data_IF_093156276767
#
_entry.id   IF_093156276767
#
_cell.length_a   1.000
_cell.length_b   1.000
_cell.length_c   1.000
_cell.angle_alpha   90.00
_cell.angle_beta   90.00
_cell.angle_gamma   90.00
#
_symmetry.space_group_name_H-M   'P 1'
#
loop_
_entity.id
_entity.type
_entity.pdbx_description
1 polymer ?
#
# COMPACT_ATOMS: atom_id res chain seq x y z
N UNK A 1 0.09 -2.86 -7.73
CA UNK A 1 0.17 -2.25 -9.63
C UNK A 1 1.58 -2.22 -10.37
N UNK A 2 1.28 -2.58 -11.32
CA UNK A 2 2.53 -2.45 -12.29
C UNK A 2 2.93 -0.75 -12.09
N UNK A 3 4.39 -0.72 -11.49
CA UNK A 3 5.14 0.19 -11.20
C UNK A 3 5.16 1.38 -12.14
N UNK A 4 5.46 0.54 -13.72
CA UNK A 4 4.71 1.31 -14.73
C UNK A 4 3.78 1.96 -14.98
N UNK A 5 2.46 1.68 -15.17
CA UNK A 5 1.21 2.05 -14.35
C UNK A 5 0.70 2.80 -13.73
N UNK A 6 1.76 2.60 -12.61
CA UNK A 6 1.57 4.04 -11.46
C UNK A 6 2.27 5.04 -12.23
N UNK A 7 3.15 5.05 -12.53
CA UNK A 7 4.13 6.64 -13.00
C UNK A 7 3.32 6.35 -14.58
N UNK A 8 2.88 6.27 -15.01
CA UNK A 8 2.15 6.65 -16.31
C UNK A 8 0.72 7.35 -15.15
N UNK A 9 0.07 6.58 -14.31
CA UNK A 9 -1.13 7.62 -13.79
C UNK A 9 -0.49 8.53 -13.48
N UNK A 10 0.35 8.93 -12.29
CA UNK A 10 0.89 10.07 -11.56
C UNK A 10 1.82 10.79 -12.86
N UNK A 11 2.41 10.78 -14.28
CA UNK A 11 2.70 11.61 -15.18
C UNK A 11 1.48 12.14 -15.76
N UNK A 12 0.29 11.29 -15.99
CA UNK A 12 -0.98 11.80 -16.96
C UNK A 12 -1.55 12.57 -15.99
N UNK A 13 -1.45 12.39 -14.90
CA UNK A 13 -2.14 13.56 -13.66
C UNK A 13 -0.86 15.00 -13.69
N UNK A 14 -0.09 14.57 -13.31
CA UNK A 14 0.82 15.58 -13.81
C UNK A 14 0.79 16.67 -14.46
N UNK A 15 0.87 16.13 -16.09
CA UNK A 15 0.23 16.39 -17.58
C UNK A 15 -0.48 17.50 -17.36
N UNK A 16 -1.79 16.86 -16.89
CA UNK A 16 -2.89 17.48 -16.39
C UNK A 16 -3.09 18.35 -15.54
N UNK A 17 -2.58 18.30 -14.51
CA UNK A 17 -2.14 19.24 -13.77
C UNK A 17 -1.89 20.77 -14.19
N UNK A 18 -0.63 20.78 -14.82
CA UNK A 18 0.49 21.86 -15.52
C UNK A 18 -0.33 22.36 -16.62
N UNK A 19 -1.24 21.44 -17.45
CA UNK A 19 -1.99 22.30 -18.72
C UNK A 19 -3.07 23.08 -17.97
N UNK A 20 -3.67 22.40 -16.78
CA UNK A 20 -4.60 23.23 -16.30
C UNK A 20 -4.24 25.00 -15.06
N UNK A 21 -2.78 24.35 -14.77
CA UNK A 21 -2.57 25.59 -14.20
C UNK A 21 -1.59 26.71 -15.09
N UNK A 22 -1.72 26.42 -16.18
CA UNK A 22 -1.24 27.05 -17.64
C UNK A 22 -2.16 27.84 -18.04
N UNK A 23 -3.55 27.15 -18.08
CA UNK A 23 -4.84 27.35 -18.95
C UNK A 23 -5.29 28.60 -17.72
N UNK A 24 -5.00 28.59 -16.33
CA UNK A 24 -5.78 28.62 -15.28
C UNK A 24 -5.16 30.53 -15.22
N UNK A 25 -3.90 30.78 -15.04
CA UNK A 25 -2.85 31.35 -15.46
C UNK A 25 -3.12 32.30 -16.79
N UNK A 26 -3.47 32.13 -17.72
CA UNK A 26 -3.79 32.43 -19.21
C UNK A 26 -5.13 33.03 -19.20
N UNK A 27 -5.98 32.41 -18.57
CA UNK A 27 -7.53 33.24 -18.54
C UNK A 27 -7.15 34.28 -17.33
N UNK A 28 -6.93 33.97 -16.11
CA UNK A 28 -6.97 35.08 -15.03
C UNK A 28 -5.82 36.42 -15.59
N UNK A 29 -4.98 36.23 -16.80
CA UNK A 29 -4.35 37.31 -16.60
C UNK A 29 -5.00 38.13 -17.94
N UNK A 30 -6.59 37.82 -18.92
CA UNK A 30 -7.56 38.37 -19.28
C UNK A 30 -8.32 39.49 -18.49
N UNK A 31 -8.26 40.68 -18.63
CA UNK A 31 -8.67 41.60 -18.09
C UNK A 31 -10.54 41.30 -17.98
N UNK A 32 -11.26 40.78 -19.64
CA UNK A 32 -12.30 40.44 -19.54
C UNK A 32 -12.66 38.62 -18.58
N UNK A 33 -11.99 39.09 -17.78
CA UNK A 33 -12.26 37.38 -16.89
C UNK A 33 -12.53 37.86 -15.39
N UNK A 34 -11.94 39.18 -15.26
CA UNK A 34 -11.91 40.00 -14.10
C UNK A 34 -12.93 39.60 -12.81
N UNK A 35 -14.13 39.90 -13.36
CA UNK A 35 -15.50 39.40 -12.82
C UNK A 35 -15.56 37.74 -11.60
N UNK A 36 -14.99 37.18 -12.53
CA UNK A 36 -15.27 35.61 -12.43
C UNK A 36 -13.62 34.86 -11.61
N UNK A 37 -12.58 35.88 -11.36
CA UNK A 37 -11.58 35.17 -10.77
C UNK A 37 -11.24 36.19 -9.67
N UNK A 38 -11.90 37.51 -9.38
CA UNK A 38 -11.59 38.63 -8.50
C UNK A 38 -13.35 39.32 -8.01
N UNK A 39 -13.90 38.50 -7.91
CA UNK A 39 -15.32 39.05 -7.68
C UNK A 39 -15.34 40.27 -6.40
N UNK A 40 -15.09 39.64 -5.47
CA UNK A 40 -14.50 40.02 -4.19
C UNK A 40 -13.68 41.49 -3.97
N UNK A 41 -12.68 41.44 -4.84
CA UNK A 41 -12.22 42.25 -4.90
C UNK A 41 -12.31 43.58 -5.64
N UNK A 42 -13.67 43.42 -6.67
CA UNK A 42 -14.21 43.92 -7.45
C UNK A 42 -15.44 44.37 -6.71
N UNK A 43 -15.97 43.82 -5.89
CA UNK A 43 -17.14 44.24 -4.72
C UNK A 43 -16.77 44.97 -3.97
N UNK A 44 -15.15 45.43 -3.28
CA UNK A 44 -14.56 45.99 -2.56
C UNK A 44 -14.26 47.39 -3.32
N UNK A 45 -14.59 47.69 -4.36
CA UNK A 45 -14.00 48.68 -5.24
C UNK A 45 -12.82 48.79 -5.97
N UNK A 46 -11.85 47.64 -5.68
CA UNK A 46 -10.40 47.41 -5.70
C UNK A 46 -10.40 46.86 -7.17
N UNK A 47 -9.02 48.00 -7.42
CA UNK A 47 -8.89 47.59 -8.97
C UNK A 47 -7.74 45.95 -9.30
N UNK A 48 -8.23 45.20 -9.33
CA UNK A 48 -7.02 43.75 -9.57
C UNK A 48 -6.10 43.92 -10.39
N UNK A 49 -5.88 44.74 -10.99
CA UNK A 49 -4.60 45.37 -12.01
C UNK A 49 -3.63 46.45 -11.28
N UNK A 50 -4.28 47.28 -10.35
CA UNK A 50 -3.49 48.46 -9.48
C UNK A 50 -2.41 48.27 -8.83
N UNK A 51 -2.00 46.94 -8.18
CA UNK A 51 -1.22 46.83 -7.33
C UNK A 51 -0.25 45.65 -7.37
N UNK A 52 -0.40 44.43 -8.68
CA UNK A 52 0.18 43.77 -8.67
C UNK A 52 0.78 43.54 -9.78
N UNK A 53 2.56 43.38 -9.50
CA UNK A 53 3.20 43.78 -10.66
C UNK A 53 3.49 42.33 -11.52
N UNK A 54 4.00 42.41 -12.67
CA UNK A 54 3.83 41.17 -13.64
C UNK A 54 4.08 39.57 -13.05
N UNK A 55 4.76 39.59 -11.88
CA UNK A 55 5.54 38.67 -11.46
C UNK A 55 4.06 37.79 -10.50
N UNK A 56 3.35 38.27 -10.19
CA UNK A 56 2.46 38.07 -9.17
C UNK A 56 1.22 37.08 -9.69
N UNK A 57 1.44 36.86 -11.36
CA UNK A 57 0.13 36.05 -12.29
C UNK A 57 1.38 35.33 -12.89
N UNK A 58 2.34 35.02 -13.20
CA UNK A 58 3.29 33.49 -13.33
C UNK A 58 2.49 32.44 -12.36
N UNK A 59 2.97 31.48 -13.33
CA UNK A 59 2.28 30.02 -12.96
C UNK A 59 2.90 29.40 -10.92
N UNK A 60 4.19 30.16 -10.68
CA UNK A 60 4.65 30.14 -9.63
C UNK A 60 4.52 31.43 -8.44
N UNK A 61 4.10 32.65 -9.40
CA UNK A 61 3.98 33.82 -8.48
C UNK A 61 2.80 33.80 -8.06
N UNK A 62 1.48 33.61 -8.28
CA UNK A 62 0.21 33.28 -7.52
C UNK A 62 0.62 32.63 -6.24
N UNK A 63 1.51 31.70 -6.53
CA UNK A 63 1.34 30.33 -5.64
C UNK A 63 2.04 30.90 -4.24
N UNK A 64 2.98 31.45 -5.13
CA UNK A 64 3.90 32.07 -3.62
C UNK A 64 3.32 33.30 -3.21
N UNK A 65 3.08 34.20 -3.50
CA UNK A 65 1.81 35.12 -3.23
C UNK A 65 0.89 34.52 -2.60
N UNK A 66 0.12 33.37 -2.68
CA UNK A 66 -0.79 32.41 -1.81
C UNK A 66 -0.51 32.09 -0.49
N UNK A 67 0.95 31.89 -0.52
CA UNK A 67 1.46 30.77 0.63
C UNK A 67 2.09 31.78 1.22
N UNK A 68 2.59 32.86 0.83
CA UNK A 68 3.09 34.23 1.33
C UNK A 68 2.33 35.22 2.58
N UNK A 69 1.18 35.08 2.45
CA UNK A 69 0.04 35.70 2.29
C UNK A 69 -0.68 35.55 4.10
N UNK A 70 -0.54 37.02 5.22
CA UNK A 70 -0.43 36.85 6.32
C UNK A 70 -1.90 36.23 7.15
N UNK A 71 -2.41 35.41 7.79
CA UNK A 71 -3.39 35.14 8.45
C UNK A 71 -4.56 36.35 8.70
N UNK A 72 -4.07 37.43 9.09
CA UNK A 72 -5.37 38.97 9.25
C UNK A 72 -5.12 39.05 7.66
N UNK A 73 -4.62 39.04 6.88
CA UNK A 73 -4.92 39.05 5.12
C UNK A 73 -6.15 38.19 4.44
N UNK A 74 -6.04 36.89 5.56
CA UNK A 74 -6.93 35.67 5.17
C UNK A 74 -8.29 36.11 5.67
N UNK A 75 -8.28 36.56 7.23
CA UNK A 75 -9.22 36.60 7.98
C UNK A 75 -10.12 37.75 6.89
N UNK A 76 -9.25 38.89 6.73
CA UNK A 76 -9.80 40.26 6.03
C UNK A 76 -10.47 39.88 4.94
N UNK A 77 -10.10 39.37 4.05
CA UNK A 77 -10.60 38.71 2.69
C UNK A 77 -11.45 37.54 2.55
N UNK A 78 -11.35 36.70 3.15
CA UNK A 78 -12.20 35.61 3.41
C UNK A 78 -13.09 35.15 4.57
N UNK A 79 -12.53 35.58 5.85
CA UNK A 79 -13.63 35.59 6.80
C UNK A 79 -12.85 34.56 7.81
N UNK A 80 -13.59 34.82 9.08
CA UNK A 80 -12.93 33.45 10.07
C UNK A 80 -12.72 32.24 10.09
N UNK A 81 -13.67 32.00 9.35
CA UNK A 81 -14.08 30.67 9.02
C UNK A 81 -12.78 30.05 7.52
N UNK A 82 -12.41 30.51 6.71
CA UNK A 82 -12.11 30.23 5.96
C UNK A 82 -10.53 30.58 6.49
N UNK A 83 -10.43 31.10 7.61
CA UNK A 83 -9.12 31.34 8.18
C UNK A 83 -8.20 29.93 8.78
N UNK A 84 -9.65 29.51 9.61
CA UNK A 84 -9.51 28.11 10.54
C UNK A 84 -9.65 27.14 9.43
N UNK A 85 -9.93 27.22 8.51
CA UNK A 85 -9.37 25.72 7.84
C UNK A 85 -8.49 25.59 7.05
N UNK A 86 -7.99 27.08 6.75
CA UNK A 86 -6.53 26.81 6.20
C UNK A 86 -5.34 26.39 7.47
N UNK A 87 -5.66 27.15 8.39
CA UNK A 87 -4.79 26.56 9.46
C UNK A 87 -5.07 24.70 10.03
N UNK A 88 -6.92 24.14 10.24
CA UNK A 88 -6.95 22.96 10.03
C UNK A 88 -5.93 22.01 8.87
N UNK A 89 -6.24 22.78 7.54
CA UNK A 89 -5.27 22.11 6.20
C UNK A 89 -4.10 21.80 6.38
N UNK A 90 -2.99 23.06 7.01
CA UNK A 90 -2.50 23.34 7.54
C UNK A 90 -1.34 22.37 8.45
N UNK A 91 -2.10 22.07 9.53
CA UNK A 91 -1.98 21.45 10.34
C UNK A 91 -2.21 20.23 9.88
N UNK A 92 -2.25 19.27 8.96
CA UNK A 92 -2.74 18.14 8.78
C UNK A 92 -1.69 17.75 7.71
N UNK A 93 -1.09 18.51 6.96
CA UNK A 93 -0.20 18.59 5.99
C UNK A 93 1.43 18.89 7.06
N UNK A 94 1.19 19.89 8.17
CA UNK A 94 2.38 19.61 9.25
C UNK A 94 2.55 18.04 9.38
N UNK A 95 1.48 17.40 10.22
CA UNK A 95 1.58 15.96 10.59
C UNK A 95 2.10 14.99 9.62
N UNK A 96 1.62 14.91 8.43
CA UNK A 96 2.52 14.51 7.13
C UNK A 96 3.42 14.33 6.67
N UNK A 97 4.21 15.89 7.27
CA UNK A 97 5.16 16.15 6.92
C UNK A 97 6.59 15.80 7.59
N UNK A 98 6.26 15.84 9.15
CA UNK A 98 6.61 14.89 10.24
C UNK A 98 6.78 13.94 10.53
N UNK A 99 5.92 12.77 9.89
CA UNK A 99 5.55 11.26 9.92
C UNK A 99 6.33 11.13 8.29
N UNK A 100 6.53 11.31 7.40
CA UNK A 100 7.43 11.40 6.63
C UNK A 100 9.12 11.51 6.79
N UNK A 101 9.01 12.48 7.45
CA UNK A 101 10.70 12.50 7.80
C UNK A 101 11.09 11.53 9.51
N UNK A 102 10.20 11.03 10.16
CA UNK A 102 10.21 9.66 10.70
C UNK A 102 10.37 8.67 10.32
N UNK A 103 9.37 8.57 9.36
CA UNK A 103 8.90 6.84 8.99
C UNK A 103 10.07 6.74 7.95
N UNK A 104 10.37 7.67 7.18
CA UNK A 104 11.48 7.35 5.79
C UNK A 104 12.42 6.96 6.07
N UNK A 105 12.91 7.23 7.55
CA UNK A 105 14.57 6.84 7.61
C UNK A 105 14.31 5.33 8.38
N UNK A 106 12.83 4.91 8.95
CA UNK A 106 13.40 3.79 9.67
C UNK A 106 12.52 2.91 8.42
N UNK A 107 11.48 3.28 7.28
CA UNK A 107 11.08 2.41 6.41
C UNK A 107 11.98 1.85 5.56
N UNK A 108 12.58 2.75 4.66
CA UNK A 108 13.48 2.81 3.71
C UNK A 108 14.97 1.69 3.95
N UNK A 109 15.35 1.74 4.94
CA UNK A 109 16.52 0.86 5.84
C UNK A 109 15.64 -0.78 5.82
N UNK A 110 14.28 -1.10 6.24
CA UNK A 110 13.75 -2.11 6.88
C UNK A 110 13.44 -2.78 5.44
N UNK A 111 12.77 -1.92 4.06
CA UNK A 111 12.17 -1.70 2.97
C UNK A 111 13.49 -2.38 1.83
N UNK A 112 14.48 -2.17 2.73
CA UNK A 112 15.98 -2.49 1.87
C UNK A 112 16.71 -4.06 2.25
N UNK A 113 16.23 -4.38 3.62
CA UNK A 113 16.35 -5.60 3.96
C UNK A 113 15.90 -6.53 3.86
N UNK A 114 14.44 -6.44 2.79
CA UNK A 114 13.31 -7.05 2.74
C UNK A 114 13.76 -7.81 1.35
N UNK A 115 14.69 -7.36 1.00
CA UNK A 115 15.32 -8.33 -0.71
C UNK A 115 15.59 -9.69 -0.18
N UNK A 116 15.86 -10.34 0.66
CA UNK A 116 16.86 -11.26 0.80
C UNK A 116 15.65 -13.11 0.43
N UNK A 117 14.70 -12.68 -0.70
CA UNK A 117 14.04 -13.33 -1.39
C UNK A 117 13.83 -13.27 -2.94
N UNK A 118 14.60 -13.21 -3.41
CA UNK A 118 15.01 -12.69 -4.82
C UNK A 118 15.37 -13.63 -5.54
N UNK A 119 15.89 -14.70 -5.03
CA UNK A 119 17.08 -15.64 -5.58
C UNK A 119 16.44 -16.96 -5.75
N UNK A 120 14.77 -17.22 -5.55
CA UNK A 120 14.24 -18.60 -5.97
C UNK A 120 13.95 -18.29 -7.94
N UNK A 121 14.51 -19.03 -8.78
CA UNK A 121 14.06 -18.51 -10.27
C UNK A 121 12.80 -18.98 -10.24
N UNK A 122 11.74 -18.12 -10.36
CA UNK A 122 9.79 -19.29 -10.65
C UNK A 122 9.58 -18.75 -12.18
N UNK A 123 9.41 -19.80 -13.03
CA UNK A 123 9.23 -20.02 -14.52
C UNK A 123 8.21 -18.41 -14.83
N UNK A 124 8.58 -17.67 -15.53
CA UNK A 124 8.14 -16.32 -15.56
C UNK A 124 7.02 -16.90 -17.44
N UNK A 125 5.71 -16.58 -16.88
CA UNK A 125 4.75 -16.52 -18.01
C UNK A 125 4.46 -15.30 -17.80
N UNK A 126 3.67 -14.56 -18.89
CA UNK A 126 3.40 -12.61 -19.26
C UNK A 126 2.87 -12.32 -18.32
N UNK A 127 1.66 -13.17 -18.11
CA UNK A 127 0.84 -13.08 -16.80
C UNK A 127 0.91 -12.74 -15.59
N UNK A 128 2.53 -13.68 -14.88
CA UNK A 128 2.77 -14.09 -13.85
C UNK A 128 3.61 -12.60 -13.65
N UNK A 129 4.15 -11.79 -14.92
CA UNK A 129 5.09 -10.55 -14.46
C UNK A 129 4.43 -9.01 -13.88
N UNK A 130 2.89 -9.03 -14.16
CA UNK A 130 2.21 -7.68 -13.43
C UNK A 130 1.88 -8.77 -12.36
N UNK A 131 1.41 -9.45 -11.98
CA UNK A 131 1.19 -9.88 -10.31
C UNK A 131 2.48 -9.80 -9.45
N UNK A 132 3.49 -10.29 -10.03
CA UNK A 132 4.79 -10.04 -9.53
C UNK A 132 5.52 -8.63 -9.09
N UNK A 133 5.14 -7.55 -9.92
CA UNK A 133 5.41 -6.10 -10.17
C UNK A 133 4.37 -5.65 -8.76
N UNK A 134 3.26 -6.18 -8.98
CA UNK A 134 2.37 -5.81 -7.96
C UNK A 134 2.49 -6.13 -6.61
N UNK A 135 3.01 -7.01 -6.42
CA UNK A 135 3.71 -7.99 -5.15
C UNK A 135 4.99 -7.08 -4.88
N UNK A 136 5.84 -6.44 -5.17
CA UNK A 136 6.93 -5.79 -4.98
C UNK A 136 6.57 -4.31 -4.50
N UNK A 137 5.44 -3.63 -4.74
CA UNK A 137 5.83 -2.40 -3.84
C UNK A 137 4.62 -2.32 -3.00
N UNK A 138 3.72 -3.48 -2.57
CA UNK A 138 3.14 -3.89 -1.22
C UNK A 138 4.47 -4.59 -0.48
N UNK A 139 5.31 -5.22 -0.74
CA UNK A 139 6.64 -5.90 -0.12
C UNK A 139 7.63 -4.57 0.41
N UNK A 140 7.26 -3.56 -0.19
CA UNK A 140 7.97 -2.49 0.31
C UNK A 140 7.48 -1.42 1.55
N UNK A 141 5.91 -1.67 2.00
CA UNK A 141 5.56 -1.57 3.09
C UNK A 141 5.38 -2.61 4.33
N UNK A 142 5.43 -4.23 3.39
CA UNK A 142 5.20 -5.02 3.97
C UNK A 142 7.21 -5.41 4.76
N UNK A 143 7.27 -5.54 6.32
CA UNK A 143 8.11 -5.65 6.68
C UNK A 143 8.91 -6.81 7.31
N UNK A 144 7.83 -7.68 6.71
CA UNK A 144 7.70 -9.02 7.65
C UNK A 144 8.27 -9.89 7.41
N UNK A 145 8.93 -10.61 6.52
CA UNK A 145 9.31 -11.83 5.57
C UNK A 145 10.70 -11.58 6.46
N UNK A 146 11.47 -10.78 6.10
CA UNK A 146 12.56 -11.13 7.21
C UNK A 146 12.64 -11.68 8.66
N UNK A 147 11.48 -11.27 9.49
CA UNK A 147 11.69 -11.26 10.94
C UNK A 147 11.50 -12.82 11.37
N UNK A 148 10.93 -13.82 10.32
CA UNK A 148 10.52 -14.90 10.23
C UNK A 148 12.06 -15.65 9.98
N UNK A 149 12.54 -15.07 9.20
CA UNK A 149 13.91 -15.64 8.85
C UNK A 149 14.89 -15.54 9.97
N UNK A 150 14.75 -14.24 10.49
CA UNK A 150 15.69 -13.47 11.55
C UNK A 150 15.53 -14.31 13.11
N UNK A 151 14.40 -14.41 13.05
CA UNK A 151 13.94 -14.92 14.43
C UNK A 151 14.13 -16.72 14.24
N UNK A 152 14.11 -17.50 13.59
CA UNK A 152 14.21 -18.55 13.27
C UNK A 152 16.43 -18.78 13.34
N UNK A 153 16.61 -17.50 12.52
CA UNK A 153 18.40 -17.68 12.60
C UNK A 153 19.36 -17.57 14.27
N UNK A 154 18.26 -16.46 14.71
CA UNK A 154 19.05 -16.15 15.59
C UNK A 154 18.38 -17.60 17.03
N UNK A 155 17.52 -18.20 16.46
CA UNK A 155 17.03 -19.65 17.94
C UNK A 155 16.02 -19.31 18.71
N UNK A 156 15.19 -17.69 18.09
CA UNK A 156 14.28 -17.63 19.12
C UNK A 156 12.97 -17.71 18.68
N UNK A 157 12.28 -18.75 19.47
CA UNK A 157 10.91 -18.88 18.96
C UNK A 157 10.74 -20.10 17.96
N UNK A 158 11.58 -20.77 18.36
CA UNK A 158 11.54 -22.25 17.59
C UNK A 158 10.37 -23.21 18.67
N UNK A 159 9.30 -22.72 19.16
CA UNK A 159 8.33 -23.70 19.63
C UNK A 159 7.74 -24.23 19.04
N UNK A 160 6.53 -25.28 18.73
CA UNK A 160 5.66 -25.45 17.90
C UNK A 160 4.60 -24.30 18.39
N UNK A 161 3.80 -23.91 19.09
CA UNK A 161 3.34 -22.71 19.37
C UNK A 161 3.82 -21.72 18.60
N UNK A 162 4.78 -20.87 18.18
CA UNK A 162 5.64 -20.12 17.70
C UNK A 162 4.83 -20.68 16.17
N UNK A 163 5.51 -21.71 15.99
CA UNK A 163 5.06 -21.87 14.28
C UNK A 163 3.59 -21.88 14.16
N UNK A 164 2.89 -22.32 15.10
CA UNK A 164 1.33 -22.20 14.17
C UNK A 164 0.80 -20.97 14.26
N UNK A 165 1.23 -19.88 15.43
CA UNK A 165 0.96 -18.80 15.81
C UNK A 165 1.14 -17.92 14.25
N UNK A 166 2.71 -18.32 13.99
CA UNK A 166 3.31 -17.60 12.68
C UNK A 166 2.04 -17.85 11.58
N UNK A 167 2.07 -19.12 11.34
CA UNK A 167 1.19 -19.78 10.04
C UNK A 167 0.19 -19.03 10.56
N UNK A 168 -0.54 -19.30 11.45
CA UNK A 168 -1.83 -18.53 11.33
C UNK A 168 -1.94 -17.17 10.81
N UNK A 169 -1.60 -16.45 11.63
CA UNK A 169 -1.03 -15.10 11.16
C UNK A 169 -0.92 -14.41 9.27
N UNK A 170 -0.03 -15.41 9.16
CA UNK A 170 0.11 -15.76 7.20
C UNK A 170 -0.84 -16.15 6.30
N UNK A 171 -1.89 -17.16 7.06
CA UNK A 171 -3.27 -17.50 6.54
C UNK A 171 -4.06 -16.76 6.60
N UNK A 172 -4.16 -15.88 8.14
CA UNK A 172 -4.89 -14.59 8.00
C UNK A 172 -5.11 -13.33 6.89
N UNK A 173 -3.51 -13.41 6.92
CA UNK A 173 -2.79 -11.97 5.94
C UNK A 173 -3.06 -12.35 4.46
N UNK A 174 -3.73 -13.84 3.79
CA UNK A 174 -3.39 -14.48 3.13
C UNK A 174 -2.10 -14.43 2.02
N UNK A 175 -0.76 -14.71 2.48
CA UNK A 175 0.19 -14.86 2.42
C UNK A 175 0.31 -16.18 2.12
N UNK A 176 0.17 -16.75 0.56
CA UNK A 176 0.41 -18.13 0.47
C UNK A 176 1.38 -18.50 0.14
N UNK A 177 2.59 -17.83 -0.11
CA UNK A 177 3.74 -18.02 -0.60
C UNK A 177 4.91 -18.82 0.61
N UNK A 178 4.36 -17.46 1.64
CA UNK A 178 5.45 -17.86 2.90
C UNK A 178 4.66 -18.65 3.50
N UNK A 179 3.38 -18.34 4.16
CA UNK A 179 2.87 -19.85 4.81
C UNK A 179 3.15 -21.36 4.48
N UNK A 180 3.14 -21.46 3.10
CA UNK A 180 3.41 -22.68 2.34
C UNK A 180 5.50 -23.18 2.54
N UNK A 181 5.94 -22.08 2.19
CA UNK A 181 7.34 -22.08 2.68
C UNK A 181 7.79 -22.28 4.45
N UNK A 182 6.87 -21.97 5.03
CA UNK A 182 6.80 -22.03 7.04
C UNK A 182 6.64 -23.44 6.99
N UNK A 183 5.20 -24.10 6.14
CA UNK A 183 4.65 -25.33 6.30
C UNK A 183 6.34 -25.97 6.35
N UNK A 184 6.38 -25.88 4.87
CA UNK A 184 7.25 -26.80 4.35
C UNK A 184 8.83 -26.99 5.19
N UNK A 185 9.82 -26.04 5.77
CA UNK A 185 9.97 -25.86 6.65
C UNK A 185 10.00 -26.73 8.35
N UNK A 186 8.93 -26.36 8.43
CA UNK A 186 8.58 -27.04 9.47
C UNK A 186 8.51 -28.48 9.47
N UNK A 187 7.81 -28.81 8.40
CA UNK A 187 6.82 -30.22 8.09
C UNK A 187 8.50 -31.07 8.01
N UNK A 188 9.34 -30.60 7.07
CA UNK A 188 10.56 -31.46 6.97
C UNK A 188 11.26 -31.73 8.22
N UNK A 189 11.41 -30.46 8.94
CA UNK A 189 12.17 -30.97 10.90
C UNK A 189 11.44 -31.50 11.77
N UNK A 190 9.87 -31.65 11.29
CA UNK A 190 9.35 -32.03 12.45
C UNK A 190 8.25 -33.51 11.66
N UNK A 191 8.91 -33.99 10.54
CA UNK A 191 7.89 -34.98 9.87
C UNK A 191 7.35 -36.00 11.02
N UNK A 192 7.68 -37.04 11.66
CA UNK A 192 6.76 -37.71 12.59
C UNK A 192 6.21 -36.87 13.92
N UNK A 193 5.98 -35.83 13.76
CA UNK A 193 5.49 -34.95 15.65
C UNK A 193 4.77 -33.69 14.94
N UNK A 194 4.43 -33.83 13.75
CA UNK A 194 3.31 -32.31 13.28
C UNK A 194 2.09 -32.80 13.79
N UNK A 195 2.05 -31.69 14.73
CA UNK A 195 0.62 -31.93 15.25
C UNK A 195 0.04 -31.52 13.71
N UNK A 196 -1.80 -32.37 14.29
CA UNK A 196 -2.62 -32.16 12.94
C UNK A 196 -3.02 -31.14 12.53
N UNK A 197 -2.82 -29.73 13.54
CA UNK A 197 -3.36 -28.21 13.66
C UNK A 197 -2.75 -27.72 12.56
N UNK A 198 -1.68 -28.37 12.19
CA UNK A 198 -0.65 -27.59 11.09
C UNK A 198 -1.47 -27.69 9.56
N UNK A 199 -1.57 -29.36 9.58
CA UNK A 199 -2.51 -29.51 8.11
C UNK A 199 -3.86 -29.05 8.22
N UNK A 200 -4.60 -28.68 8.99
CA UNK A 200 -5.74 -28.12 9.15
C UNK A 200 -5.91 -27.09 8.60
N UNK A 201 -4.80 -26.20 9.18
CA UNK A 201 -4.89 -24.72 8.64
C UNK A 201 -4.12 -24.31 7.30
N UNK A 202 -3.67 -25.21 6.88
CA UNK A 202 -2.93 -25.20 5.47
C UNK A 202 -3.76 -25.71 4.58
N UNK A 203 -4.78 -27.00 4.82
CA UNK A 203 -5.81 -27.17 3.81
C UNK A 203 -6.85 -26.21 3.77
N UNK A 204 -7.40 -25.90 4.88
CA UNK A 204 -8.47 -24.73 5.07
C UNK A 204 -7.77 -23.57 4.14
N UNK A 205 -6.68 -23.52 4.41
CA UNK A 205 -6.11 -21.87 3.23
C UNK A 205 -6.16 -22.15 2.07
N UNK A 206 -5.71 -22.88 1.57
CA UNK A 206 -5.50 -23.59 -0.07
C UNK A 206 -7.43 -23.98 -0.37
N UNK A 207 -8.10 -24.58 0.55
CA UNK A 207 -9.72 -23.92 -0.41
C UNK A 207 -10.19 -23.18 0.10
N UNK A 208 -9.66 -22.36 0.98
CA UNK A 208 -10.74 -21.01 0.77
C UNK A 208 -9.36 -20.23 -0.29
N UNK A 209 -8.32 -20.13 -0.57
CA UNK A 209 -7.90 -19.69 -2.35
C UNK A 209 -8.28 -20.33 -3.55
N UNK A 210 -9.12 -21.72 -3.42
CA UNK A 210 -9.57 -22.35 -4.82
C UNK A 210 -8.60 -23.27 -5.27
N UNK A 211 -6.94 -23.37 -4.37
CA UNK A 211 -5.92 -24.11 -5.20
C UNK A 211 -6.13 -25.46 -4.20
N UNK A 212 -7.13 -26.82 -5.03
CA UNK A 212 -7.40 -27.53 -4.69
C UNK A 212 -6.62 -28.51 -5.00
N UNK A 213 -5.57 -28.21 -5.68
CA UNK A 213 -4.48 -29.59 -6.29
C UNK A 213 -3.14 -29.44 -4.75
N UNK A 214 -2.79 -28.74 -4.56
CA UNK A 214 -2.06 -28.36 -3.42
C UNK A 214 -2.87 -28.74 -2.03
N UNK A 215 -4.25 -28.24 -2.10
CA UNK A 215 -4.88 -29.12 -1.04
C UNK A 215 -5.05 -30.70 -0.97
N UNK A 216 -5.16 -31.10 -1.98
CA UNK A 216 -4.64 -32.81 -2.28
C UNK A 216 -3.49 -33.36 -1.70
N UNK A 217 -2.66 -32.45 -2.50
CA UNK A 217 -1.17 -32.61 -2.09
C UNK A 217 -0.94 -33.04 -0.51
N UNK A 218 -1.42 -31.71 0.12
CA UNK A 218 -0.84 -31.86 1.62
C UNK A 218 -1.40 -33.14 2.36
N UNK A 219 -3.34 -32.87 2.25
CA UNK A 219 -4.01 -34.09 2.24
C UNK A 219 -3.47 -35.61 2.12
N UNK A 220 -2.41 -35.41 1.26
CA UNK A 220 -2.26 -36.99 0.97
C UNK A 220 -0.97 -37.30 1.68
N UNK A 221 0.20 -36.39 2.18
CA UNK A 221 0.94 -36.36 3.33
C UNK A 221 0.64 -36.62 4.63
N UNK A 222 -0.24 -36.10 4.73
CA UNK A 222 -1.08 -36.31 5.92
C UNK A 222 -1.52 -37.72 6.32
N UNK A 223 -2.30 -38.11 5.11
CA UNK A 223 -2.45 -39.36 4.99
C UNK A 223 -1.30 -40.57 5.71
N UNK A 224 -0.17 -40.50 4.51
CA UNK A 224 0.75 -40.97 4.53
C UNK A 224 1.57 -41.13 6.05
N UNK A 225 1.74 -39.98 6.70
CA UNK A 225 1.65 -40.11 7.98
C UNK A 225 1.12 -40.64 9.07
N UNK A 226 0.09 -41.27 8.06
CA UNK A 226 -1.42 -42.00 9.58
C UNK A 226 -1.63 -40.92 10.48
N UNK A 227 -1.99 -39.61 10.07
CA UNK A 227 -2.44 -38.87 10.89
C UNK A 227 -3.99 -38.54 10.11
N UNK A 228 -4.90 -38.79 11.38
CA UNK A 228 -6.20 -38.89 10.90
C UNK A 228 -7.11 -37.64 10.44
N UNK A 229 -7.72 -37.37 9.38
CA UNK A 229 -8.12 -35.85 8.77
C UNK A 229 -9.65 -35.54 9.68
N UNK A 230 -9.83 -34.40 9.80
CA UNK A 230 -10.96 -34.52 10.25
C UNK A 230 -12.29 -34.25 9.52
N UNK A 231 -13.54 -34.58 9.82
CA UNK A 231 -14.69 -34.28 9.62
C UNK A 231 -14.60 -33.53 8.57
N UNK A 232 -14.32 -32.10 8.97
CA UNK A 232 -14.46 -31.09 8.18
C UNK A 232 -13.25 -31.24 6.63
N UNK A 233 -12.66 -31.54 7.05
CA UNK A 233 -11.37 -31.51 5.76
C UNK A 233 -12.14 -33.32 4.56
N UNK A 234 -13.04 -33.97 5.34
CA UNK A 234 -13.33 -35.03 4.44
C UNK A 234 -14.77 -34.55 4.00
N UNK A 235 -15.30 -33.52 4.57
CA UNK A 235 -16.50 -32.55 3.34
C UNK A 235 -15.87 -31.36 2.50
N UNK A 236 -14.61 -31.06 2.81
CA UNK A 236 -14.37 -30.09 1.73
C UNK A 236 -13.42 -30.66 0.67
N UNK A 237 -12.91 -32.04 0.26
CA UNK A 237 -12.86 -33.05 -0.16
C UNK A 237 -14.30 -33.80 -0.87
N UNK A 238 -15.30 -34.21 -0.40
CA UNK A 238 -16.39 -34.49 -1.01
C UNK A 238 -17.44 -33.62 -1.91
N UNK A 239 -16.93 -32.26 -0.76
CA UNK A 239 -17.52 -31.29 -2.09
C UNK A 239 -17.04 -30.95 -3.16
N UNK A 240 -15.47 -31.05 -3.37
CA UNK A 240 -15.10 -31.11 -4.70
C UNK A 240 -15.69 -32.13 -5.72
N UNK A 241 -15.61 -33.51 -5.08
CA UNK A 241 -15.72 -34.31 -6.03
C UNK A 241 -17.54 -34.45 -6.65
N UNK A 242 -18.24 -33.64 -6.05
CA UNK A 242 -19.73 -33.32 -6.34
C UNK A 242 -19.58 -32.70 -7.67
N UNK A 243 -18.46 -31.73 -7.64
CA UNK A 243 -18.79 -30.53 -8.50
C UNK A 243 -17.66 -30.72 -9.97
N UNK A 244 -16.85 -31.43 -9.62
CA UNK A 244 -16.19 -32.21 -11.28
C UNK A 244 -17.33 -33.48 -11.98
#
# INVERSE_FOLDING_TARGET
MDLALFITSVLTSFVIFVALVLLFTWLSCRPGNAPVYYPNLLLRGLDPWAGHGRGTRSPGGWLRDAISASEPDVVAAGGVDAAVYLVFLSSVLSILVYSGIVLLPVLLPVAATGGALSTIPIPTNKTAQSAQNFWSIERLGVGNVPVIKWMFNKGQGKTMGSYYTLLNALIEDGWIEEAEELFGMVFSRHMEGLPRTFFMRIISFYYSAGDHDKMFEIFADMEELGIRPDGSIIMMLEEREYYD
#
